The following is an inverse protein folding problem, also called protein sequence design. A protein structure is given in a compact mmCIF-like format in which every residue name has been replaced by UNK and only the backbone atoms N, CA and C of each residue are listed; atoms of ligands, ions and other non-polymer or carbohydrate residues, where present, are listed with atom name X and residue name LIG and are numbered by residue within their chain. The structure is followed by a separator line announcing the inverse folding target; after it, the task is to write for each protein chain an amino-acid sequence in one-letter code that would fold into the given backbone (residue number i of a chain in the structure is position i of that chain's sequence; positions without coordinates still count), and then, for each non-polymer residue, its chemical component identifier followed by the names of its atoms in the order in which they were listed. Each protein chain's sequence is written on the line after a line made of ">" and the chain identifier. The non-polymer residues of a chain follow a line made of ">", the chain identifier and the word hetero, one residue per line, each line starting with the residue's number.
data_IF_880371389578
#
_entry.id   IF_880371389578
#
_cell.length_a   1.000
_cell.length_b   1.000
_cell.length_c   1.000
_cell.angle_alpha   90.00
_cell.angle_beta   90.00
_cell.angle_gamma   90.00
#
_symmetry.space_group_name_H-M   'P 1'
#
loop_
_entity.id
_entity.type
_entity.pdbx_description
1 polymer ?
#
# COMPACT_ATOMS: atom_id res chain seq x y z
N UNK A 1 21.64 1.31 21.68
CA UNK A 1 20.75 2.37 21.72
C UNK A 1 20.61 3.27 23.49
N UNK A 2 21.54 3.22 24.39
CA UNK A 2 21.25 3.84 25.54
C UNK A 2 22.29 5.25 25.59
N UNK A 3 22.73 4.91 24.60
CA UNK A 3 23.95 6.29 24.26
C UNK A 3 23.01 7.18 23.64
N UNK A 4 22.70 7.52 22.39
CA UNK A 4 21.04 7.42 21.58
C UNK A 4 20.41 8.59 22.77
N UNK A 5 20.62 10.00 22.86
CA UNK A 5 19.52 10.87 23.05
C UNK A 5 17.87 10.50 22.45
N UNK A 6 16.97 11.04 24.17
CA UNK A 6 16.09 10.20 23.52
C UNK A 6 15.23 11.67 23.58
N UNK A 7 14.13 11.55 23.01
CA UNK A 7 13.50 12.66 22.22
C UNK A 7 11.58 12.27 23.05
N UNK A 8 10.99 13.37 23.33
CA UNK A 8 9.52 13.16 24.01
C UNK A 8 9.88 12.75 25.48
N UNK A 9 8.63 11.94 26.12
CA UNK A 9 8.69 11.67 27.65
C UNK A 9 9.78 10.48 27.84
N UNK A 10 10.66 10.98 28.70
CA UNK A 10 11.78 10.34 29.18
C UNK A 10 11.60 9.25 30.48
N UNK A 11 10.47 8.99 31.34
CA UNK A 11 10.44 8.48 32.48
C UNK A 11 9.58 7.37 32.71
N UNK A 12 9.67 6.17 32.76
CA UNK A 12 8.39 4.87 32.30
C UNK A 12 7.65 5.33 32.51
N UNK A 13 6.94 6.11 33.79
CA UNK A 13 5.51 6.05 33.86
C UNK A 13 4.71 6.79 32.67
N UNK A 14 5.62 7.93 31.70
CA UNK A 14 5.09 8.52 31.25
C UNK A 14 5.44 8.07 29.97
N UNK A 15 6.08 6.83 29.77
CA UNK A 15 6.06 5.88 28.06
C UNK A 15 4.62 5.29 27.87
N UNK A 16 4.15 4.90 28.84
CA UNK A 16 2.26 4.56 28.21
C UNK A 16 1.55 5.65 28.45
N UNK A 17 2.02 7.18 28.45
CA UNK A 17 1.06 8.13 28.29
C UNK A 17 1.82 8.56 26.46
N UNK A 18 3.09 8.51 26.36
CA UNK A 18 3.99 8.98 25.31
C UNK A 18 3.99 8.41 24.26
N UNK A 19 3.56 7.24 23.91
CA UNK A 19 2.70 6.54 22.73
C UNK A 19 1.64 7.40 22.04
N UNK A 20 0.86 7.56 23.07
CA UNK A 20 -0.72 8.31 22.76
C UNK A 20 -0.32 9.61 22.75
N UNK A 21 0.61 10.42 22.73
CA UNK A 21 1.63 11.60 22.54
C UNK A 21 2.09 11.96 21.08
N UNK A 22 2.42 11.11 20.97
CA UNK A 22 3.07 10.53 19.71
C UNK A 22 2.35 10.67 18.30
N UNK A 23 0.92 10.14 18.77
CA UNK A 23 -0.21 9.35 17.55
C UNK A 23 -0.86 11.36 17.76
N UNK A 24 -0.84 11.97 18.55
CA UNK A 24 -1.72 13.63 18.10
C UNK A 24 -0.61 14.70 18.08
N UNK A 25 1.13 14.19 18.09
CA UNK A 25 1.96 15.08 18.39
C UNK A 25 3.19 14.91 17.72
N UNK A 26 3.18 13.87 16.58
CA UNK A 26 4.55 13.40 15.96
C UNK A 26 5.45 14.25 15.52
N UNK A 27 4.52 15.49 15.24
CA UNK A 27 5.22 16.35 14.13
C UNK A 27 6.16 17.14 14.90
N UNK A 28 5.59 17.59 16.30
CA UNK A 28 6.01 18.40 17.31
C UNK A 28 7.31 17.83 17.77
N UNK A 29 6.83 16.35 18.08
CA UNK A 29 8.10 15.47 19.05
C UNK A 29 9.41 15.40 17.65
N UNK A 30 9.05 15.32 16.47
CA UNK A 30 10.50 15.22 15.62
C UNK A 30 10.56 16.24 15.22
N UNK A 31 10.11 17.42 15.08
CA UNK A 31 10.60 18.73 15.12
C UNK A 31 11.81 19.17 16.12
N UNK A 32 11.18 18.60 17.46
CA UNK A 32 11.98 19.24 18.86
C UNK A 32 12.91 18.52 18.29
N UNK A 33 13.12 17.10 17.85
CA UNK A 33 13.81 15.70 18.24
C UNK A 33 14.93 16.62 17.34
N UNK A 34 14.84 17.18 15.92
CA UNK A 34 15.58 18.12 14.78
C UNK A 34 16.56 18.78 15.35
N UNK A 35 15.68 20.21 16.26
CA UNK A 35 16.09 21.45 16.35
C UNK A 35 17.19 21.30 17.52
N UNK A 36 16.85 20.04 18.32
CA UNK A 36 17.61 19.93 19.71
C UNK A 36 19.49 19.01 19.06
N UNK A 37 19.34 18.07 18.05
CA UNK A 37 19.99 16.79 17.90
C UNK A 37 20.45 17.29 16.03
N UNK A 38 20.34 18.07 16.04
CA UNK A 38 20.41 18.03 14.41
C UNK A 38 22.18 17.54 13.72
N UNK A 39 21.99 16.65 13.38
CA UNK A 39 23.44 16.46 12.77
C UNK A 39 24.05 15.43 13.67
N UNK A 40 23.16 14.82 14.73
CA UNK A 40 23.27 13.74 15.44
C UNK A 40 22.46 12.47 15.22
N UNK A 41 21.91 11.55 15.62
CA UNK A 41 21.11 10.61 15.61
C UNK A 41 20.67 11.08 17.18
N UNK A 42 18.90 10.93 17.65
CA UNK A 42 18.19 10.94 18.73
C UNK A 42 17.11 9.55 18.11
N UNK A 43 16.99 9.03 19.13
CA UNK A 43 15.80 8.42 19.17
C UNK A 43 13.95 9.06 19.96
N UNK A 44 13.45 7.99 19.52
CA UNK A 44 11.34 8.46 19.34
C UNK A 44 10.75 7.10 20.10
N UNK A 45 10.39 6.96 20.94
CA UNK A 45 9.49 6.35 20.87
C UNK A 45 7.97 6.29 20.35
N UNK A 46 7.71 5.12 19.83
CA UNK A 46 6.79 5.04 19.00
C UNK A 46 5.38 3.96 20.13
N UNK A 47 4.24 4.32 19.49
CA UNK A 47 3.07 3.77 20.14
C UNK A 47 2.92 1.99 20.71
N UNK A 48 3.61 1.53 19.89
CA UNK A 48 4.34 0.06 19.87
C UNK A 48 5.20 -0.31 21.33
N UNK A 49 5.62 0.74 21.47
CA UNK A 49 6.71 0.79 22.79
C UNK A 49 7.91 0.85 22.03
N UNK A 50 8.09 0.72 20.84
CA UNK A 50 9.61 0.44 20.07
C UNK A 50 10.05 1.57 20.13
N UNK A 51 11.44 1.77 19.86
CA UNK A 51 12.49 2.95 19.36
C UNK A 51 12.98 3.21 18.03
N UNK A 52 12.29 4.28 17.43
CA UNK A 52 12.56 4.77 15.93
C UNK A 52 13.97 5.56 16.41
N UNK A 53 14.85 5.02 15.73
CA UNK A 53 16.60 5.99 15.93
C UNK A 53 16.22 6.82 14.00
N UNK A 54 15.77 8.26 14.75
CA UNK A 54 16.02 9.38 13.56
C UNK A 54 17.53 10.06 13.21
N UNK A 55 17.52 10.07 12.04
CA UNK A 55 19.10 10.47 11.62
C UNK A 55 18.83 11.69 10.91
N UNK A 56 19.39 12.47 11.18
CA UNK A 56 19.79 13.83 10.31
C UNK A 56 21.25 14.41 10.02
N UNK A 57 21.89 13.80 10.19
CA UNK A 57 22.79 13.85 9.29
C UNK A 57 23.25 13.36 7.79
N UNK A 58 23.87 14.58 6.64
CA UNK A 58 23.58 13.87 5.41
C UNK A 58 24.58 12.53 5.20
N UNK A 59 25.59 12.37 5.92
CA UNK A 59 26.67 11.17 5.90
C UNK A 59 25.65 9.90 6.73
N UNK A 60 25.44 9.94 7.24
CA UNK A 60 24.65 9.20 7.85
C UNK A 60 23.55 8.73 7.28
N UNK A 61 22.63 9.76 6.60
CA UNK A 61 21.54 9.22 5.76
C UNK A 61 22.01 8.52 4.37
N UNK A 62 23.63 9.22 4.17
CA UNK A 62 23.87 8.34 3.00
C UNK A 62 24.35 6.71 3.29
N UNK A 63 24.69 6.45 4.17
CA UNK A 63 25.58 5.48 5.11
C UNK A 63 23.92 4.50 5.14
N UNK A 64 23.06 4.55 5.56
CA UNK A 64 21.31 3.86 5.59
C UNK A 64 20.74 3.58 4.12
N UNK A 65 20.96 4.73 3.39
CA UNK A 65 20.17 4.45 1.87
C UNK A 65 21.17 3.08 1.01
N UNK A 66 22.82 2.94 1.28
CA UNK A 66 23.33 2.44 1.72
C UNK A 66 23.52 1.04 1.60
N UNK A 67 23.21 1.24 2.84
CA UNK A 67 23.27 -0.35 3.66
C UNK A 67 22.41 -1.30 2.91
N UNK A 68 23.08 -2.77 2.66
CA UNK A 68 23.04 -4.30 2.77
C UNK A 68 21.83 -4.07 3.45
N UNK A 69 20.82 -5.42 3.14
CA UNK A 69 19.90 -6.14 4.23
C UNK A 69 20.45 -6.78 5.17
N UNK A 70 21.24 -7.31 5.36
CA UNK A 70 22.38 -7.76 6.19
C UNK A 70 22.22 -6.80 7.36
N UNK A 71 22.41 -5.16 7.32
CA UNK A 71 22.21 -4.21 8.25
C UNK A 71 21.05 -3.51 8.55
N UNK A 72 20.25 -3.84 7.50
CA UNK A 72 18.84 -2.73 7.54
C UNK A 72 18.13 -3.28 6.63
N UNK A 73 17.05 -4.66 7.15
CA UNK A 73 15.75 -4.94 6.50
C UNK A 73 14.60 -4.30 6.40
N UNK A 74 14.31 -3.37 5.24
CA UNK A 74 13.30 -3.11 4.74
C UNK A 74 11.90 -3.66 5.04
N UNK A 75 11.95 -4.88 4.40
CA UNK A 75 10.65 -5.95 4.51
C UNK A 75 10.25 -6.19 5.83
N UNK A 76 10.66 -6.55 6.72
CA UNK A 76 10.42 -6.87 8.04
C UNK A 76 10.12 -5.97 8.52
N UNK A 77 10.28 -4.31 8.59
CA UNK A 77 10.59 -3.22 9.04
C UNK A 77 9.19 -2.57 8.63
N UNK A 78 8.77 -3.36 7.39
CA UNK A 78 7.54 -2.95 7.01
C UNK A 78 6.63 -3.54 7.05
N UNK A 79 6.70 -4.85 7.37
CA UNK A 79 5.78 -5.84 8.04
C UNK A 79 5.30 -5.90 9.39
N UNK A 80 6.57 -5.50 10.03
CA UNK A 80 6.01 -4.98 11.34
C UNK A 80 5.19 -3.89 11.48
N UNK A 81 5.43 -2.76 10.59
CA UNK A 81 4.39 -1.27 10.57
C UNK A 81 3.14 -1.42 10.23
N UNK A 82 3.16 -2.20 8.95
CA UNK A 82 1.65 -2.52 8.30
C UNK A 82 0.90 -3.76 8.85
N UNK A 83 1.50 -4.83 9.58
CA UNK A 83 1.02 -5.92 10.00
C UNK A 83 0.19 -6.74 8.94
N UNK A 84 1.50 -6.80 8.09
CA UNK A 84 1.02 -7.36 6.38
C UNK A 84 0.48 -8.67 6.89
N UNK A 85 0.88 -9.84 7.62
CA UNK A 85 0.39 -11.07 7.87
C UNK A 85 -1.32 -10.89 8.34
N UNK A 86 -1.89 -9.98 8.79
CA UNK A 86 -2.85 -10.03 9.25
C UNK A 86 -3.94 -8.99 7.97
N UNK A 87 -3.18 -7.69 7.62
CA UNK A 87 -3.97 -6.98 7.52
C UNK A 87 -4.05 -7.16 5.60
N UNK A 88 -2.88 -8.01 4.77
CA UNK A 88 -2.67 -8.06 3.73
C UNK A 88 -2.73 -9.47 3.11
N UNK A 89 -2.27 -10.50 4.26
CA UNK A 89 -2.06 -11.91 4.26
C UNK A 89 -0.41 -12.39 4.23
N UNK A 90 -0.22 -13.37 4.90
CA UNK A 90 1.51 -13.79 4.67
C UNK A 90 1.89 -14.21 3.09
N UNK A 91 0.88 -14.78 2.04
CA UNK A 91 1.30 -14.94 0.61
C UNK A 91 2.18 -13.46 0.38
N UNK A 92 1.34 -12.17 0.64
CA UNK A 92 2.42 -10.95 0.24
C UNK A 92 4.16 -10.95 1.02
N UNK A 93 3.80 -11.31 1.94
CA UNK A 93 4.96 -10.79 2.48
C UNK A 93 5.84 -12.04 2.20
N UNK A 94 5.89 -13.87 1.92
CA UNK A 94 6.73 -14.53 1.86
C UNK A 94 6.93 -15.13 0.21
N UNK A 95 6.29 -14.16 -0.73
CA UNK A 95 6.68 -14.06 -1.88
C UNK A 95 6.19 -13.20 -2.27
N UNK A 96 7.12 -12.35 -3.38
CA UNK A 96 7.28 -11.21 -3.40
C UNK A 96 7.47 -11.01 -5.06
N UNK A 97 7.12 -11.88 -5.83
CA UNK A 97 7.09 -11.53 -7.57
C UNK A 97 6.15 -10.26 -7.68
N UNK A 98 5.61 -10.04 -7.41
CA UNK A 98 4.66 -8.36 -7.24
C UNK A 98 5.81 -7.39 -7.31
N UNK A 99 6.77 -7.60 -6.49
CA UNK A 99 8.03 -6.31 -6.59
C UNK A 99 8.36 -6.17 -7.53
N UNK A 100 8.92 -7.42 -8.20
CA UNK A 100 9.60 -7.66 -9.51
C UNK A 100 8.80 -6.90 -10.73
N UNK A 101 7.35 -7.27 -10.45
CA UNK A 101 6.25 -7.18 -11.51
C UNK A 101 6.53 -5.17 -11.29
N UNK A 102 6.13 -4.80 -10.14
CA UNK A 102 6.15 -2.91 -10.26
C UNK A 102 7.94 -2.59 -10.59
N UNK A 103 9.22 -2.97 -10.22
CA UNK A 103 9.98 -2.57 -10.54
C UNK A 103 10.06 -2.78 -12.13
N UNK A 104 10.01 -3.60 -13.11
CA UNK A 104 10.50 -3.73 -14.08
C UNK A 104 9.41 -3.76 -15.76
N UNK A 105 8.21 -4.79 -15.32
CA UNK A 105 6.94 -4.62 -16.17
C UNK A 105 6.31 -3.74 -16.42
N UNK A 106 5.94 -3.02 -15.34
CA UNK A 106 4.80 -2.18 -14.72
C UNK A 106 5.63 -0.73 -15.03
N UNK A 107 6.53 -0.34 -15.05
CA UNK A 107 7.50 0.59 -15.57
C UNK A 107 7.89 0.71 -17.15
N UNK A 108 7.97 -0.73 -17.70
CA UNK A 108 8.00 -0.80 -19.36
C UNK A 108 7.07 -0.22 -20.02
N UNK A 109 5.77 -1.07 -19.25
CA UNK A 109 4.52 -0.43 -19.93
C UNK A 109 3.80 0.58 -19.91
N UNK A 110 4.26 1.85 -19.01
CA UNK A 110 3.60 2.84 -18.51
C UNK A 110 3.49 3.71 -20.33
N UNK A 111 4.75 3.70 -20.87
CA UNK A 111 4.63 4.41 -22.01
C UNK A 111 3.31 3.63 -23.16
N UNK A 112 3.55 2.98 -23.50
CA UNK A 112 2.49 1.66 -24.16
C UNK A 112 0.91 2.07 -23.64
N UNK A 113 0.61 2.34 -22.52
CA UNK A 113 -0.73 2.25 -22.11
C UNK A 113 -1.29 3.73 -21.75
N UNK A 114 -0.03 5.21 -21.92
CA UNK A 114 -0.11 6.25 -21.63
C UNK A 114 -1.56 6.47 -22.17
N UNK A 115 -1.66 6.70 -23.80
CA UNK A 115 -3.12 6.78 -24.56
C UNK A 115 -4.45 6.30 -23.41
N UNK A 116 -4.22 5.22 -22.61
CA UNK A 116 -5.45 4.48 -22.27
C UNK A 116 -5.50 5.45 -20.53
N UNK A 117 -4.62 5.29 -20.14
CA UNK A 117 -4.08 6.35 -18.67
C UNK A 117 -5.16 8.16 -18.98
N UNK A 118 -4.51 8.22 -19.93
CA UNK A 118 -4.63 9.89 -20.18
C UNK A 118 -6.41 9.85 -20.66
N UNK A 119 -7.21 8.89 -21.32
CA UNK A 119 -8.21 8.66 -21.60
C UNK A 119 -9.35 8.53 -20.92
N UNK A 120 -8.65 7.83 -19.56
CA UNK A 120 -9.62 7.87 -18.31
C UNK A 120 -9.71 8.90 -17.35
N UNK A 121 -8.34 9.49 -17.38
CA UNK A 121 -7.97 11.03 -16.43
C UNK A 121 -9.50 12.26 -16.66
N UNK A 122 -8.98 12.07 -18.46
CA UNK A 122 -10.02 13.26 -18.92
C UNK A 122 -11.20 13.25 -18.26
N UNK A 123 -11.65 11.63 -18.41
CA UNK A 123 -12.80 11.10 -18.27
C UNK A 123 -13.46 11.51 -16.76
N UNK A 124 -12.64 10.89 -15.91
CA UNK A 124 -13.01 10.79 -14.37
C UNK A 124 -12.88 12.24 -14.16
N UNK A 125 -11.76 13.19 -14.47
CA UNK A 125 -11.97 14.71 -14.22
C UNK A 125 -13.35 15.18 -14.61
N UNK A 126 -13.54 14.48 -16.07
CA UNK A 126 -15.11 15.76 -16.40
C UNK A 126 -16.30 15.11 -15.94
N UNK A 127 -16.47 13.96 -14.85
CA UNK A 127 -17.28 13.04 -14.48
C UNK A 127 -17.16 13.59 -12.83
N UNK A 128 -16.50 13.91 -12.54
CA UNK A 128 -15.93 13.77 -11.04
C UNK A 128 -15.81 15.81 -10.85
N UNK A 129 -15.64 16.29 -11.68
CA UNK A 129 -15.66 18.01 -11.76
C UNK A 129 -16.14 18.39 -13.04
N UNK A 130 -17.13 18.18 -13.36
CA UNK A 130 -18.19 18.53 -14.67
C UNK A 130 -17.98 20.43 -14.62
N UNK A 131 -17.97 21.05 -15.54
CA UNK A 131 -17.81 22.43 -16.34
C UNK A 131 -18.86 22.83 -15.40
N UNK A 132 -18.99 23.98 -14.96
CA UNK A 132 -20.00 24.73 -14.75
C UNK A 132 -19.95 26.17 -14.98
N UNK A 133 -20.83 26.88 -15.05
CA UNK A 133 -20.73 28.63 -15.46
C UNK A 133 -20.23 29.38 -13.95
N UNK A 134 -20.45 28.87 -13.14
CA UNK A 134 -20.13 29.39 -11.96
C UNK A 134 -19.26 28.58 -10.65
N UNK A 135 -18.34 29.27 -9.82
CA UNK A 135 -17.37 28.69 -8.75
C UNK A 135 -18.53 27.96 -8.22
N UNK A 136 -17.85 26.19 -7.91
CA UNK A 136 -18.35 24.92 -6.98
C UNK A 136 -17.02 24.90 -6.55
N UNK A 137 -18.18 24.33 -4.97
CA UNK A 137 -17.16 23.80 -3.74
C UNK A 137 -16.85 22.40 -3.84
N UNK A 138 -15.26 21.73 -4.11
CA UNK A 138 -15.66 20.00 -3.96
C UNK A 138 -15.11 19.47 -2.65
N UNK A 139 -15.36 18.51 -2.26
CA UNK A 139 -14.43 18.08 -1.40
C UNK A 139 -13.09 17.09 -2.24
N UNK A 140 -11.93 17.99 -1.98
CA UNK A 140 -11.03 17.74 -2.79
C UNK A 140 -10.26 16.65 -2.58
N UNK A 141 -10.12 16.31 -1.29
CA UNK A 141 -9.65 14.75 -1.22
C UNK A 141 -10.62 13.77 -1.33
N UNK A 142 -11.56 13.41 -1.40
CA UNK A 142 -12.26 12.48 -1.89
C UNK A 142 -12.63 12.63 -3.58
N UNK A 143 -12.79 13.63 -4.30
CA UNK A 143 -12.73 13.79 -5.47
C UNK A 143 -11.16 13.86 -6.17
N UNK A 144 -9.83 13.60 -5.81
CA UNK A 144 -8.83 13.42 -5.81
C UNK A 144 -8.57 12.06 -5.82
N UNK A 145 -8.70 11.45 -4.92
CA UNK A 145 -8.77 10.08 -4.94
C UNK A 145 -9.72 8.99 -5.50
N UNK A 146 -10.75 9.08 -5.75
CA UNK A 146 -11.62 8.96 -6.88
C UNK A 146 -11.03 8.97 -8.21
N UNK A 147 -10.16 10.05 -8.94
CA UNK A 147 -10.05 10.40 -9.42
C UNK A 147 -8.60 9.60 -10.29
N UNK A 148 -7.56 9.65 -9.33
CA UNK A 148 -6.58 8.59 -8.67
C UNK A 148 -6.87 6.86 -9.08
N UNK A 149 -7.61 6.65 -8.28
CA UNK A 149 -8.38 4.96 -8.27
C UNK A 149 -8.52 4.53 -9.37
N UNK A 150 -9.56 5.44 -10.16
CA UNK A 150 -9.78 4.80 -11.54
C UNK A 150 -8.82 5.14 -12.40
N UNK A 151 -8.03 6.21 -12.38
CA UNK A 151 -7.10 6.25 -13.33
C UNK A 151 -5.65 4.77 -13.15
N UNK A 152 -5.82 4.72 -12.01
CA UNK A 152 -4.97 3.80 -11.66
C UNK A 152 -5.50 2.22 -12.19
N UNK A 153 -6.63 2.21 -11.42
CA UNK A 153 -7.33 0.99 -12.21
C UNK A 153 -7.39 0.55 -13.74
N UNK A 154 -7.36 2.00 -14.76
CA UNK A 154 -7.23 1.67 -15.88
C UNK A 154 -6.22 1.39 -16.39
N UNK A 155 -4.93 1.73 -15.85
CA UNK A 155 -3.78 0.94 -16.21
C UNK A 155 -3.73 -1.03 -15.85
N UNK A 156 -4.11 -0.83 -14.14
CA UNK A 156 -3.45 -2.07 -13.38
C UNK A 156 -4.56 -3.17 -14.15
N UNK A 157 -5.70 -3.06 -14.36
CA UNK A 157 -6.89 -4.02 -14.85
C UNK A 157 -7.56 -3.63 -15.63
N UNK A 158 -7.72 -2.75 -16.20
CA UNK A 158 -8.37 -2.15 -17.23
C UNK A 158 -9.90 -2.00 -17.31
N UNK A 159 -10.71 -2.10 -18.53
CA UNK A 159 -12.25 -1.67 -18.54
C UNK A 159 -12.95 -2.94 -18.46
N UNK A 160 -13.56 -3.34 -18.33
CA UNK A 160 -14.63 -2.19 -17.95
C UNK A 160 -14.24 -2.22 -16.19
N UNK A 161 -13.87 -2.48 -15.45
CA UNK A 161 -13.69 -2.28 -13.91
C UNK A 161 -12.79 -1.01 -13.25
N UNK A 162 -11.89 -0.08 -14.51
CA UNK A 162 -11.58 0.94 -13.95
C UNK A 162 -12.73 2.19 -13.76
N UNK A 163 -13.98 1.89 -14.45
CA UNK A 163 -15.10 3.34 -14.71
C UNK A 163 -15.82 2.84 -13.45
N UNK A 164 -16.04 3.92 -12.75
CA UNK A 164 -16.71 3.66 -10.96
C UNK A 164 -18.50 4.01 -12.01
N UNK A 165 -18.63 4.37 -13.08
CA UNK A 165 -19.84 4.48 -13.56
C UNK A 165 -20.67 3.11 -13.79
N UNK A 166 -19.78 2.66 -14.32
CA UNK A 166 -19.95 0.53 -14.37
C UNK A 166 -19.70 -0.07 -13.43
N UNK A 167 -18.94 -0.61 -12.44
CA UNK A 167 -18.64 -0.89 -11.21
C UNK A 167 -17.80 0.39 -10.21
N UNK A 168 -19.37 0.97 -9.37
CA UNK A 168 -18.66 1.65 -8.51
C UNK A 168 -18.42 1.13 -6.76
N UNK A 169 -18.71 -0.46 -6.47
CA UNK A 169 -18.27 -0.75 -5.82
C UNK A 169 -16.42 -1.25 -5.71
N UNK A 170 -16.32 -1.52 -6.85
CA UNK A 170 -14.81 -1.65 -7.06
C UNK A 170 -13.87 -0.49 -6.87
N UNK A 171 -14.08 0.76 -7.48
CA UNK A 171 -13.36 1.73 -7.27
C UNK A 171 -13.61 2.36 -5.50
N UNK A 172 -14.64 1.90 -4.80
CA UNK A 172 -15.31 2.61 -3.54
C UNK A 172 -14.04 1.36 -2.69
N UNK A 173 -14.20 0.23 -2.93
CA UNK A 173 -13.74 -0.59 -2.53
C UNK A 173 -12.17 -1.01 -2.34
N UNK A 174 -11.55 -0.32 -3.24
CA UNK A 174 -10.19 -0.28 -3.34
C UNK A 174 -9.43 1.38 -2.53
N UNK A 175 -10.78 2.30 -2.62
CA UNK A 175 -10.83 3.47 -1.38
C UNK A 175 -10.54 2.98 0.14
N UNK A 176 -11.29 2.09 0.00
CA UNK A 176 -11.81 1.84 1.35
C UNK A 176 -10.22 0.87 2.00
N UNK A 177 -10.45 -0.24 1.18
CA UNK A 177 -9.03 -1.01 1.64
C UNK A 177 -7.68 -0.25 2.09
N UNK A 178 -7.38 0.94 1.41
CA UNK A 178 -6.29 1.43 2.01
C UNK A 178 -6.22 2.06 3.45
N UNK A 179 -7.66 2.58 3.75
CA UNK A 179 -8.21 3.13 4.90
C UNK A 179 -7.96 2.10 6.27
N UNK A 180 -8.73 0.78 5.10
CA UNK A 180 -8.74 -0.36 6.71
C UNK A 180 -8.12 -0.99 7.04
N UNK A 181 -6.56 -1.21 5.82
CA UNK A 181 -5.43 -1.36 6.18
C UNK A 181 -4.57 -0.64 6.90
N UNK A 182 -4.77 0.63 7.14
CA UNK A 182 -4.01 1.38 7.65
C UNK A 182 -4.30 1.48 9.02
N UNK A 183 -5.73 1.74 9.24
CA UNK A 183 -6.44 1.27 10.86
C UNK A 183 -6.34 0.14 11.23
N UNK A 184 -6.39 -0.89 10.48
CA UNK A 184 -6.31 -2.58 11.30
C UNK A 184 -4.60 -2.64 11.72
N UNK A 185 -3.68 -2.39 10.97
CA UNK A 185 -2.33 -2.23 11.58
C UNK A 185 -2.25 -1.12 12.43
N UNK A 186 -2.60 -0.41 12.86
CA UNK A 186 -2.09 1.06 13.47
C UNK A 186 -3.10 0.87 14.99
N UNK A 187 -4.41 -0.14 14.57
CA UNK A 187 -4.90 -0.81 16.16
C UNK A 187 -3.92 -2.31 16.79
N UNK A 188 -3.39 -2.95 15.56
CA UNK A 188 -3.06 -4.28 15.53
C UNK A 188 -1.38 -3.04 16.53
N UNK A 189 -0.88 -2.90 16.65
CA UNK A 189 0.69 -2.23 16.72
C UNK A 189 0.16 -1.79 17.99
N UNK A 190 -0.77 -1.64 18.24
CA UNK A 190 -1.13 -1.16 19.77
C UNK A 190 -0.92 -2.29 21.08
N UNK A 191 -1.01 -3.51 20.58
CA UNK A 191 -0.99 -4.87 21.69
C UNK A 191 0.57 -5.43 21.50
N UNK A 192 0.85 -5.90 22.52
CA UNK A 192 1.87 -6.48 22.50
C UNK A 192 1.94 -7.83 21.66
N UNK A 193 3.13 -8.10 21.12
CA UNK A 193 3.40 -9.29 20.18
C UNK A 193 2.83 -10.48 20.13
N UNK A 194 2.21 -10.89 21.36
CA UNK A 194 1.79 -12.11 21.76
C UNK A 194 0.04 -11.96 21.69
N UNK A 195 -0.46 -11.20 21.72
CA UNK A 195 -1.78 -10.39 21.57
C UNK A 195 -1.87 -9.85 20.30
N UNK A 196 -1.47 -9.83 19.34
CA UNK A 196 -1.65 -9.28 17.96
C UNK A 196 -2.12 -10.53 16.90
N UNK A 197 -1.78 -11.90 17.04
CA UNK A 197 -2.50 -12.92 16.58
C UNK A 197 -4.20 -12.48 17.01
N UNK A 198 -4.54 -12.64 17.88
CA UNK A 198 -5.90 -12.47 18.14
C UNK A 198 -7.16 -11.12 17.84
N UNK A 199 -6.19 -9.88 17.85
CA UNK A 199 -6.13 -8.73 17.80
C UNK A 199 -6.40 -8.48 15.88
N UNK A 200 -5.39 -8.65 15.57
CA UNK A 200 -5.40 -9.35 14.03
C UNK A 200 -6.32 -9.74 13.36
N UNK A 201 -6.82 -11.55 13.83
CA UNK A 201 -7.88 -11.78 13.28
C UNK A 201 -9.04 -11.27 13.58
N UNK A 202 -9.73 -10.45 14.49
CA UNK A 202 -10.88 -9.76 15.19
C UNK A 202 -11.12 -8.44 13.96
N UNK A 203 -9.86 -7.47 13.85
CA UNK A 203 -9.43 -6.17 13.20
C UNK A 203 -9.27 -6.72 11.72
N UNK A 204 -8.85 -7.46 11.15
CA UNK A 204 -8.58 -7.49 10.05
C UNK A 204 -9.43 -7.55 8.80
N UNK A 205 -9.26 -6.25 7.88
CA UNK A 205 -9.49 -6.22 6.99
C UNK A 205 -10.16 -7.53 5.83
N UNK A 206 -8.88 -8.07 5.86
CA UNK A 206 -8.36 -9.08 4.98
C UNK A 206 -9.79 -10.07 4.25
N UNK A 207 -10.32 -10.84 4.93
CA UNK A 207 -11.24 -11.55 4.42
C UNK A 207 -12.83 -10.96 3.96
N UNK A 208 -13.05 -9.72 4.56
CA UNK A 208 -14.17 -9.08 3.85
C UNK A 208 -13.48 -8.55 2.63
N UNK A 209 -12.32 -7.62 2.89
CA UNK A 209 -11.93 -7.12 1.36
C UNK A 209 -12.04 -8.25 0.14
N UNK A 210 -11.13 -9.14 0.09
CA UNK A 210 -11.29 -10.51 -0.58
C UNK A 210 -12.52 -10.92 -0.85
N UNK A 211 -13.81 -11.03 -0.30
CA UNK A 211 -14.74 -11.52 -0.63
C UNK A 211 -15.24 -10.47 -1.80
N UNK A 212 -15.16 -9.17 -1.04
CA UNK A 212 -15.82 -8.22 -2.58
C UNK A 212 -15.23 -7.97 -3.40
N UNK A 213 -13.66 -8.31 -3.29
CA UNK A 213 -12.72 -8.44 -4.77
C UNK A 213 -12.93 -9.47 -5.31
N UNK A 214 -13.39 -10.88 -5.05
CA UNK A 214 -13.60 -12.41 -5.68
C UNK A 214 -15.02 -11.63 -6.64
N UNK A 215 -15.98 -11.01 -6.45
CA UNK A 215 -16.92 -11.01 -7.22
C UNK A 215 -17.11 -9.56 -8.01
N UNK A 216 -15.40 -8.90 -8.37
CA UNK A 216 -15.05 -8.31 -9.25
C UNK A 216 -14.09 -8.78 -10.18
N UNK A 217 -12.96 -9.37 -9.75
CA UNK A 217 -11.87 -9.75 -9.94
C UNK A 217 -11.56 -11.50 -9.90
N UNK A 218 -12.29 -12.08 -9.40
CA UNK A 218 -12.04 -13.69 -9.27
C UNK A 218 -12.62 -14.39 -10.82
N UNK A 219 -13.64 -13.97 -11.53
CA UNK A 219 -13.86 -14.45 -12.92
C UNK A 219 -12.87 -14.23 -13.26
N UNK A 220 -12.46 -12.70 -13.55
CA UNK A 220 -11.17 -12.07 -14.71
C UNK A 220 -10.51 -12.86 -14.33
N UNK A 221 -9.57 -13.31 -13.79
CA UNK A 221 -8.09 -14.12 -13.01
C UNK A 221 -8.29 -15.02 -13.37
N UNK A 222 -9.35 -15.85 -12.90
CA UNK A 222 -9.82 -17.15 -13.46
C UNK A 222 -9.64 -17.55 -14.88
N UNK A 223 -10.54 -16.95 -15.90
CA UNK A 223 -10.53 -16.48 -17.01
C UNK A 223 -9.75 -16.54 -17.57
N UNK A 224 -8.49 -15.36 -17.30
CA UNK A 224 -7.27 -15.04 -17.46
C UNK A 224 -5.97 -16.56 -17.37
N UNK A 225 -6.35 -16.69 -16.06
CA UNK A 225 -5.51 -18.45 -15.93
C UNK A 225 -5.89 -19.38 -16.46
N UNK A 226 -7.20 -19.81 -17.32
CA UNK A 226 -7.48 -20.70 -17.84
C UNK A 226 -6.80 -20.28 -19.59
N UNK A 227 -6.83 -19.19 -20.15
CA UNK A 227 -6.41 -18.81 -21.18
C UNK A 227 -4.97 -19.03 -21.01
N UNK A 228 -4.22 -18.23 -20.04
CA UNK A 228 -3.17 -18.45 -19.86
C UNK A 228 -2.29 -20.23 -19.92
N UNK A 229 -3.21 -20.79 -19.12
CA UNK A 229 -2.93 -22.28 -19.43
C UNK A 229 -2.65 -22.77 -20.99
N UNK A 230 -3.54 -22.82 -20.99
CA UNK A 230 -4.47 -23.68 -22.49
C UNK A 230 -3.35 -22.97 -23.55
N UNK A 231 -2.82 -21.76 -24.04
CA UNK A 231 -2.46 -21.65 -24.99
C UNK A 231 -0.76 -21.02 -24.30
N UNK A 232 -0.09 -21.63 -23.08
CA UNK A 232 1.29 -21.63 -22.84
C UNK A 232 1.63 -19.81 -22.09
N UNK A 233 1.22 -19.10 -22.29
CA UNK A 233 1.28 -18.23 -21.77
C UNK A 233 1.72 -16.79 -23.08
N UNK A 234 0.70 -17.53 -24.13
CA UNK A 234 0.99 -16.57 -25.78
C UNK A 234 -0.26 -16.64 -26.19
N UNK A 235 -1.27 -15.91 -26.16
CA UNK A 235 -2.04 -15.71 -27.11
C UNK A 235 -2.77 -14.59 -27.84
N UNK A 236 -3.50 -14.24 -29.05
CA UNK A 236 -3.63 -13.03 -29.55
C UNK A 236 -3.42 -12.04 -29.21
N UNK A 237 -4.93 -12.11 -28.11
CA UNK A 237 -5.20 -10.89 -27.44
C UNK A 237 -5.15 -11.27 -26.08
N UNK A 238 -3.90 -11.08 -25.70
CA UNK A 238 -3.45 -11.19 -24.56
C UNK A 238 -2.92 -9.50 -23.97
N UNK A 239 -4.25 -9.73 -22.52
CA UNK A 239 -4.00 -8.13 -22.22
C UNK A 239 -3.48 -7.79 -21.68
N UNK A 240 -2.55 -6.38 -21.91
CA UNK A 240 -1.10 -5.60 -21.50
C UNK A 240 -1.98 -5.34 -20.19
N UNK A 241 -2.08 -5.72 -18.86
CA UNK A 241 -2.47 -5.28 -17.95
C UNK A 241 -1.59 -6.28 -16.57
N UNK A 242 -1.81 -5.65 -15.39
CA UNK A 242 -1.11 -6.15 -14.11
C UNK A 242 -1.61 -7.70 -14.11
N UNK A 243 -3.06 -7.81 -14.20
CA UNK A 243 -3.38 -9.67 -14.02
C UNK A 243 -1.75 -10.55 -14.96
N UNK A 244 -2.13 -10.17 -16.17
CA UNK A 244 -1.07 -10.69 -16.72
C UNK A 244 0.41 -10.68 -16.85
N UNK A 245 0.93 -9.45 -15.98
CA UNK A 245 2.21 -9.35 -16.07
C UNK A 245 2.52 -10.34 -15.10
N UNK A 246 1.84 -10.34 -13.91
CA UNK A 246 1.65 -11.16 -12.36
C UNK A 246 2.11 -12.40 -12.88
N UNK A 247 1.23 -12.94 -13.85
CA UNK A 247 1.11 -14.59 -14.32
C UNK A 247 2.23 -14.31 -15.50
N UNK A 248 2.67 -13.79 -15.70
CA UNK A 248 4.61 -13.89 -16.43
C UNK A 248 5.58 -13.87 -15.54
N UNK A 249 5.57 -12.98 -14.71
CA UNK A 249 6.50 -13.24 -13.60
C UNK A 249 6.79 -14.78 -12.82
N UNK A 250 5.18 -15.22 -12.58
CA UNK A 250 5.01 -16.64 -11.83
C UNK A 250 4.09 -17.28 -12.27
N UNK A 251 4.78 -18.22 -13.61
CA UNK A 251 3.79 -18.81 -14.86
C UNK A 251 3.40 -19.64 -14.09
N UNK A 252 4.01 -20.44 -13.40
CA UNK A 252 4.32 -22.13 -12.62
C UNK A 252 4.48 -22.20 -11.33
N UNK A 253 4.73 -20.93 -10.29
CA UNK A 253 5.00 -20.76 -9.05
C UNK A 253 4.23 -20.95 -8.13
N UNK A 254 4.66 -21.09 -6.73
CA UNK A 254 3.75 -21.10 -5.45
C UNK A 254 2.76 -19.52 -6.00
N UNK A 255 1.79 -19.17 -4.92
CA UNK A 255 1.06 -18.46 -4.39
C UNK A 255 0.57 -18.01 -5.63
N UNK A 256 0.07 -18.56 -6.67
CA UNK A 256 -0.68 -18.16 -8.21
C UNK A 256 -2.02 -18.79 -8.20
N UNK A 257 -2.82 -18.76 -6.81
CA UNK A 257 -4.33 -19.07 -6.53
C UNK A 257 -4.57 -17.68 -7.14
N UNK A 258 -6.66 -17.63 -7.53
CA UNK A 258 -6.68 -16.53 -7.82
C UNK A 258 -6.92 -15.33 -5.99
N UNK A 259 -7.29 -16.43 -5.10
CA UNK A 259 -6.61 -15.11 -4.58
C UNK A 259 -5.87 -14.46 -3.96
N UNK A 260 -4.94 -15.26 -4.25
CA UNK A 260 -3.72 -14.84 -4.24
C UNK A 260 -3.19 -13.45 -5.41
N UNK A 261 -3.48 -13.23 -6.47
CA UNK A 261 -3.41 -12.83 -7.62
C UNK A 261 -4.32 -11.80 -7.35
N UNK A 262 -5.70 -11.57 -6.76
CA UNK A 262 -6.63 -10.70 -5.74
C UNK A 262 -5.57 -9.88 -5.14
N UNK A 263 -5.39 -10.71 -3.98
CA UNK A 263 -4.56 -9.51 -2.80
C UNK A 263 -3.17 -8.96 -3.79
N UNK A 264 -2.74 -9.65 -4.28
CA UNK A 264 -1.39 -8.53 -5.08
C UNK A 264 -2.19 -7.81 -5.67
N UNK A 265 -2.92 -7.62 -6.72
CA UNK A 265 -3.36 -6.32 -7.13
C UNK A 265 -3.96 -5.49 -6.40
N UNK A 266 -4.70 -6.19 -5.54
CA UNK A 266 -5.10 -5.02 -4.77
C UNK A 266 -3.94 -4.37 -3.87
N UNK A 267 -2.85 -4.87 -3.58
CA UNK A 267 -2.00 -4.33 -2.33
C UNK A 267 -0.68 -3.17 -3.43
N UNK A 268 -0.88 -3.13 -4.91
CA UNK A 268 -0.32 -2.47 -6.02
C UNK A 268 -1.03 -1.41 -5.96
N UNK A 269 -2.49 -1.31 -6.02
CA UNK A 269 -3.49 -0.68 -6.27
C UNK A 269 -3.14 0.31 -4.92
N UNK A 270 -3.36 -0.21 -3.49
CA UNK A 270 -2.91 0.27 -2.58
C UNK A 270 -1.75 1.50 -2.25
N UNK A 271 -0.29 0.64 -2.80
CA UNK A 271 0.75 1.20 -2.78
C UNK A 271 0.61 2.79 -4.03
N UNK A 272 -0.01 2.50 -4.65
CA UNK A 272 -0.25 3.30 -6.04
C UNK A 272 -1.50 4.33 -5.45
N UNK A 273 -2.79 4.46 -5.01
CA UNK A 273 -3.88 5.39 -4.38
C UNK A 273 -3.08 6.13 -3.31
N UNK A 274 -2.45 4.90 -2.38
CA UNK A 274 -2.71 6.02 -1.15
C UNK A 274 -1.52 7.14 -0.75
N UNK A 275 -0.28 7.11 -1.43
CA UNK A 275 0.42 8.13 -1.71
C UNK A 275 0.55 9.50 -2.69
N UNK A 276 -1.09 8.89 -3.62
CA UNK A 276 -1.08 10.34 -4.66
C UNK A 276 -2.06 10.73 -4.66
#
# INVERSE_FOLDING_TARGET
>A
LRHIPTVGPSSFLKISFGSAEFVNHAREIIQEGYDKYRGRPFKILMPDQKWIVMVTDENMIDDIRKATDEYLEFLEAFNEFMQTDYTMGKPIRINLYHFDVVKTTLTRNISARFSDVRDEIVTACAEEIPATEDWVSYPALSTALKVVCRTTNRFLVGLPLCKDSRVPDYVNLNIEFAGDVFKAAGIITLFPDFLQPIVGTIVSPLERTLRRAMGHLGPIIQDRMNDYDQYDGDWADKPNDLITWLLDENPQGEYRTVRDLIMRVLEINLAAIHPT
#
